data_IF_578880138064
#
_entry.id   IF_578880138064
#
_cell.length_a   1.000
_cell.length_b   1.000
_cell.length_c   1.000
_cell.angle_alpha   90.00
_cell.angle_beta   90.00
_cell.angle_gamma   90.00
#
_symmetry.space_group_name_H-M   'P 1'
#
loop_
_entity.id
_entity.type
_entity.pdbx_description
1 polymer ?
#
# COMPACT_ATOMS: atom_id res chain seq x y z
N UNK A 1 -18.89 10.64 6.83
CA UNK A 1 -17.81 11.60 5.84
C UNK A 1 -18.54 11.37 4.09
N UNK A 2 -18.86 12.67 3.80
CA UNK A 2 -19.53 12.11 2.49
C UNK A 2 -18.86 11.84 1.18
N UNK A 3 -19.13 11.17 0.02
CA UNK A 3 -18.36 10.98 -0.99
C UNK A 3 -17.66 12.01 -1.54
N UNK A 4 -18.18 13.10 -1.13
CA UNK A 4 -17.51 14.41 -1.92
C UNK A 4 -15.74 14.11 -1.07
N UNK A 5 -15.71 13.85 0.28
CA UNK A 5 -14.52 13.75 0.99
C UNK A 5 -13.21 13.22 0.65
N UNK A 6 -14.07 11.75 -0.07
CA UNK A 6 -12.98 11.05 -0.28
C UNK A 6 -12.63 10.95 -1.93
N UNK A 7 -13.17 12.06 -2.29
CA UNK A 7 -12.66 12.55 -3.83
C UNK A 7 -11.73 13.31 -3.67
N UNK A 8 -12.53 14.22 -2.64
CA UNK A 8 -11.35 14.94 -2.46
C UNK A 8 -9.78 14.80 -1.85
N UNK A 9 -9.61 13.72 -1.38
CA UNK A 9 -8.92 12.55 -0.72
C UNK A 9 -8.21 12.26 -1.95
N UNK A 10 -8.27 11.38 -2.91
CA UNK A 10 -8.04 10.88 -4.27
C UNK A 10 -7.49 11.66 -5.35
N UNK A 11 -8.04 13.37 -5.22
CA UNK A 11 -7.60 14.19 -6.41
C UNK A 11 -7.05 15.52 -5.87
N UNK A 12 -6.41 15.35 -4.77
CA UNK A 12 -5.77 16.68 -4.28
C UNK A 12 -4.86 15.81 -3.15
N UNK A 13 -3.19 16.29 -4.35
CA UNK A 13 -1.68 16.15 -3.61
C UNK A 13 -1.58 16.51 -2.30
N UNK A 14 -2.18 17.46 -1.86
CA UNK A 14 -1.53 17.64 -0.34
C UNK A 14 -2.55 17.69 1.01
N UNK A 15 -3.65 17.19 0.67
CA UNK A 15 -5.08 16.72 1.41
C UNK A 15 -4.78 15.09 2.19
N UNK A 16 -4.23 14.26 1.02
CA UNK A 16 -4.00 12.63 1.30
C UNK A 16 -3.57 12.29 2.79
N UNK A 17 -2.65 13.02 3.39
CA UNK A 17 -2.24 12.89 4.45
C UNK A 17 -2.85 13.54 5.74
N UNK A 18 -3.45 14.62 5.40
CA UNK A 18 -3.93 15.27 6.63
C UNK A 18 -5.01 14.74 7.60
N UNK A 19 -5.40 13.61 6.79
CA UNK A 19 -6.59 12.80 7.69
C UNK A 19 -6.09 11.80 8.76
N UNK A 20 -6.36 12.12 9.92
CA UNK A 20 -6.36 10.81 11.02
C UNK A 20 -7.63 9.92 10.73
N UNK A 21 -6.62 8.86 10.44
CA UNK A 21 -7.69 7.31 10.51
C UNK A 21 -7.79 6.56 11.54
N UNK A 22 -8.27 6.61 12.63
CA UNK A 22 -7.95 5.58 13.77
C UNK A 22 -7.98 4.16 13.26
N UNK A 23 -7.34 3.18 13.85
CA UNK A 23 -6.78 1.97 13.60
C UNK A 23 -7.46 0.74 14.58
N UNK A 24 -8.71 1.24 15.44
CA UNK A 24 -8.99 0.28 16.01
C UNK A 24 -10.17 0.04 15.75
N UNK A 25 -10.71 -1.32 15.56
CA UNK A 25 -11.93 -1.31 15.78
C UNK A 25 -12.59 -1.42 16.90
N UNK A 26 -13.13 -0.23 17.52
CA UNK A 26 -14.06 -0.03 19.12
C UNK A 26 -14.83 0.61 18.14
N UNK A 27 -16.49 -0.53 18.12
CA UNK A 27 -17.90 -0.34 17.65
C UNK A 27 -18.81 1.05 18.50
N UNK A 28 -17.80 1.87 19.16
CA UNK A 28 -18.61 3.12 19.32
C UNK A 28 -18.10 4.31 18.89
N UNK A 29 -17.38 4.40 17.58
CA UNK A 29 -16.99 5.49 16.76
C UNK A 29 -17.89 5.85 15.70
N UNK A 30 -18.68 6.96 16.14
CA UNK A 30 -19.67 7.04 15.11
C UNK A 30 -19.05 8.55 13.92
N UNK A 31 -17.69 8.34 13.78
CA UNK A 31 -17.43 9.73 13.16
C UNK A 31 -16.92 8.59 11.94
N UNK A 32 -17.03 7.40 11.69
CA UNK A 32 -16.98 6.55 10.41
C UNK A 32 -19.07 6.72 9.55
N UNK A 33 -18.87 6.88 8.04
CA UNK A 33 -19.63 6.71 7.30
C UNK A 33 -19.49 5.31 6.91
N UNK A 34 -19.82 4.56 8.15
CA UNK A 34 -20.11 3.03 8.04
C UNK A 34 -20.59 2.26 7.19
N UNK A 35 -21.03 3.06 6.21
CA UNK A 35 -21.92 2.16 5.41
C UNK A 35 -21.02 2.47 3.69
N UNK A 36 -20.96 3.69 3.75
CA UNK A 36 -20.20 3.58 2.67
C UNK A 36 -18.72 3.17 2.66
N UNK A 37 -18.28 3.51 3.86
CA UNK A 37 -16.22 2.95 3.74
C UNK A 37 -16.24 1.29 4.29
N UNK A 38 -17.03 0.65 4.69
CA UNK A 38 -17.54 -0.94 4.60
C UNK A 38 -19.14 -1.47 4.24
N UNK A 39 -19.54 -1.26 2.99
CA UNK A 39 -20.91 -1.21 2.19
C UNK A 39 -21.68 -2.83 2.58
N UNK A 40 -22.30 -3.06 3.55
CA UNK A 40 -23.07 -4.39 4.39
C UNK A 40 -23.72 -5.28 3.27
N UNK A 41 -23.69 -4.46 2.13
CA UNK A 41 -24.44 -4.87 0.73
C UNK A 41 -23.87 -5.57 -0.04
N UNK A 42 -22.66 -4.53 -0.58
CA UNK A 42 -21.86 -4.66 -1.95
C UNK A 42 -20.64 -3.70 -1.54
N UNK A 43 -19.04 -4.71 -0.90
CA UNK A 43 -18.13 -4.60 -0.38
C UNK A 43 -17.12 -3.22 -1.22
N UNK A 44 -17.51 -3.47 -1.97
CA UNK A 44 -16.63 -2.47 -3.09
C UNK A 44 -17.30 -1.59 -3.49
N UNK A 45 -18.56 -1.05 -3.20
CA UNK A 45 -18.91 -0.16 -4.04
C UNK A 45 -18.42 1.11 -3.78
N UNK A 46 -17.91 1.83 -2.88
CA UNK A 46 -17.43 3.05 -2.46
C UNK A 46 -16.16 3.00 -3.33
N UNK A 47 -14.47 2.23 -3.33
CA UNK A 47 -14.17 2.06 -4.63
C UNK A 47 -14.41 2.02 -5.97
N UNK A 48 -15.26 1.45 -6.01
CA UNK A 48 -15.88 1.16 -7.84
C UNK A 48 -16.14 2.73 -7.78
N UNK A 49 -16.82 3.69 -7.05
CA UNK A 49 -17.78 4.90 -7.45
C UNK A 49 -16.27 5.46 -8.10
N UNK A 50 -15.00 5.92 -6.56
CA UNK A 50 -14.66 6.72 -6.63
C UNK A 50 -13.33 6.60 -7.94
N UNK A 51 -13.18 5.47 -8.71
CA UNK A 51 -12.35 4.51 -9.63
C UNK A 51 -13.09 5.26 -10.75
N UNK A 52 -14.47 5.11 -10.56
CA UNK A 52 -15.15 5.78 -12.26
C UNK A 52 -15.01 7.11 -11.93
N UNK A 53 -15.25 7.93 -10.90
CA UNK A 53 -15.41 9.45 -11.45
C UNK A 53 -13.88 9.77 -11.47
N UNK A 54 -12.91 9.00 -11.09
CA UNK A 54 -11.32 9.75 -11.26
C UNK A 54 -11.25 9.16 -13.08
N UNK A 55 -11.75 8.49 -13.41
CA UNK A 55 -11.79 7.65 -14.90
C UNK A 55 -12.25 8.70 -16.01
N UNK A 56 -13.67 9.47 -15.15
CA UNK A 56 -14.39 10.13 -16.17
C UNK A 56 -14.24 11.93 -15.73
N UNK A 57 -13.76 12.13 -14.85
CA UNK A 57 -13.36 13.54 -14.39
C UNK A 57 -12.36 13.91 -14.32
N UNK A 58 -11.13 13.66 -13.89
CA UNK A 58 -9.95 13.80 -13.27
C UNK A 58 -9.00 14.45 -14.41
N UNK A 59 -8.60 15.68 -14.20
CA UNK A 59 -7.75 16.35 -14.84
C UNK A 59 -6.47 15.85 -15.43
N UNK A 60 -6.17 14.90 -14.33
CA UNK A 60 -4.24 14.59 -14.34
C UNK A 60 -4.57 13.47 -15.06
N UNK A 61 -4.96 12.33 -15.74
CA UNK A 61 -4.63 11.05 -15.97
C UNK A 61 -3.77 10.26 -16.16
N UNK A 62 -2.48 11.00 -16.66
CA UNK A 62 -1.21 10.45 -16.59
C UNK A 62 -1.14 9.91 -15.01
N UNK A 63 -1.10 11.01 -14.08
CA UNK A 63 -0.69 10.71 -12.77
C UNK A 63 -1.38 9.27 -11.99
N UNK A 64 -3.08 9.26 -12.62
CA UNK A 64 -3.45 8.11 -12.05
C UNK A 64 -3.05 7.09 -12.67
N UNK A 65 -2.88 6.78 -13.93
CA UNK A 65 -2.27 5.77 -14.66
C UNK A 65 -1.21 5.17 -13.94
N UNK A 66 -0.03 6.24 -13.89
CA UNK A 66 1.08 5.59 -13.01
C UNK A 66 0.65 5.44 -11.79
N UNK A 67 -0.26 5.80 -10.85
CA UNK A 67 -0.57 5.90 -9.72
C UNK A 67 -0.49 4.24 -9.01
N UNK A 68 -1.89 4.21 -10.17
CA UNK A 68 -2.39 2.52 -10.62
C UNK A 68 -1.34 1.66 -10.85
N UNK A 69 -0.11 1.86 -11.53
CA UNK A 69 0.69 1.19 -11.84
C UNK A 69 1.77 0.67 -10.93
N UNK A 70 1.89 2.21 -9.90
CA UNK A 70 2.65 1.64 -8.26
C UNK A 70 1.56 0.82 -7.20
N UNK A 71 0.69 0.87 -7.38
CA UNK A 71 -0.49 0.37 -6.50
C UNK A 71 -0.15 -1.31 -7.04
N UNK A 72 0.22 -1.44 -8.33
CA UNK A 72 0.18 -3.00 -8.70
C UNK A 72 1.92 -3.66 -8.28
N UNK A 73 2.45 -2.71 -7.76
CA UNK A 73 3.76 -3.26 -7.44
C UNK A 73 3.29 -3.36 -6.05
N UNK A 74 3.35 -2.62 -4.66
CA UNK A 74 3.32 -2.05 -3.91
C UNK A 74 1.67 -2.58 -3.53
N UNK A 75 1.14 -3.94 -3.94
CA UNK A 75 0.25 -4.90 -3.43
C UNK A 75 -0.40 -5.05 -1.98
N UNK A 76 -1.57 -4.47 -1.76
CA UNK A 76 -2.30 -4.75 -0.57
C UNK A 76 -3.64 -5.32 -0.57
N UNK A 77 -4.21 -6.81 0.74
CA UNK A 77 -4.92 -7.26 -0.20
C UNK A 77 -6.49 -6.84 0.69
N UNK A 78 -7.09 -6.82 0.15
CA UNK A 78 -8.58 -5.95 0.75
C UNK A 78 -9.10 -6.64 1.60
N UNK A 79 -8.84 -7.86 1.91
CA UNK A 79 -9.30 -8.66 2.73
C UNK A 79 -9.03 -8.52 4.84
N UNK A 80 -8.09 -8.18 4.29
CA UNK A 80 -7.43 -7.62 5.53
C UNK A 80 -8.27 -6.27 6.16
N UNK A 81 -8.20 -6.33 7.60
CA UNK A 81 -8.92 -5.28 8.55
C UNK A 81 -9.35 -4.03 8.21
N UNK A 82 -7.99 -3.71 8.03
CA UNK A 82 -7.28 -2.05 7.66
C UNK A 82 -7.94 -1.84 5.76
N UNK A 83 -7.40 -2.92 5.44
CA UNK A 83 -7.70 -3.19 3.33
C UNK A 83 -9.17 -3.40 3.13
N UNK A 84 -9.99 -3.45 4.06
CA UNK A 84 -11.52 -3.22 4.28
C UNK A 84 -12.14 -1.92 3.94
N UNK A 85 -11.38 -1.09 4.74
CA UNK A 85 -12.34 0.14 5.15
C UNK A 85 -12.06 1.11 3.59
N UNK A 86 -12.39 1.48 2.63
CA UNK A 86 -12.55 2.49 1.67
C UNK A 86 -11.52 3.18 1.59
N UNK A 87 -11.73 4.24 3.11
CA UNK A 87 -10.80 5.46 3.12
C UNK A 87 -9.79 5.10 3.31
N UNK A 88 -9.49 4.01 4.35
CA UNK A 88 -7.75 3.80 4.54
C UNK A 88 -7.29 3.52 3.58
N UNK A 89 -7.87 2.80 2.18
CA UNK A 89 -7.24 2.22 1.10
C UNK A 89 -6.95 3.40 0.54
N UNK A 90 -8.30 4.05 -0.15
CA UNK A 90 -7.86 5.30 -0.88
C UNK A 90 -6.90 6.45 -0.25
N UNK A 91 -6.86 6.66 1.26
CA UNK A 91 -5.63 7.24 1.69
C UNK A 91 -4.15 6.56 1.53
N UNK A 92 -3.93 5.28 1.36
CA UNK A 92 -2.53 4.36 0.98
C UNK A 92 -2.59 4.49 -0.55
N UNK A 93 -3.51 4.78 -1.37
CA UNK A 93 -3.74 4.70 -2.59
C UNK A 93 -2.73 6.20 -2.81
N UNK A 94 -3.22 7.17 -2.03
CA UNK A 94 -2.69 8.37 -2.71
C UNK A 94 -1.24 9.05 -2.32
N UNK A 95 -0.98 8.01 -1.65
CA UNK A 95 0.93 7.89 -1.68
C UNK A 95 1.39 7.94 -2.99
N UNK A 96 0.54 6.87 -3.71
CA UNK A 96 1.38 6.83 -5.59
C UNK A 96 0.87 7.83 -5.81
N UNK A 97 -0.69 8.54 -5.81
CA UNK A 97 -1.05 9.77 -6.47
C UNK A 97 0.09 10.67 -6.34
N UNK A 98 0.61 11.12 -4.95
CA UNK A 98 1.26 11.99 -5.13
C UNK A 98 3.01 11.88 -5.33
N UNK A 99 3.24 10.31 -5.41
CA UNK A 99 5.06 10.54 -6.04
C UNK A 99 4.69 9.56 -7.49
N UNK A 100 3.48 9.89 -8.18
CA UNK A 100 3.43 9.43 -9.32
C UNK A 100 4.54 9.33 -10.29
N UNK A 101 5.51 10.36 -10.10
CA UNK A 101 6.20 10.72 -10.94
C UNK A 101 7.66 11.32 -9.66
N UNK A 102 7.72 10.95 -9.25
CA UNK A 102 8.75 11.01 -7.89
C UNK A 102 9.55 9.87 -8.04
N UNK A 103 10.54 9.82 -6.80
CA UNK A 103 11.47 8.59 -6.46
C UNK A 103 10.58 7.38 -6.01
N UNK A 104 11.48 6.38 -6.13
CA UNK A 104 11.25 4.78 -5.24
C UNK A 104 11.31 4.92 -4.34
N UNK A 105 12.63 5.76 -3.63
CA UNK A 105 12.73 5.50 -2.05
C UNK A 105 11.93 6.50 -1.51
N UNK A 106 10.74 7.38 -1.80
CA UNK A 106 10.22 8.46 -1.15
C UNK A 106 8.82 7.72 -1.36
N UNK A 107 8.26 6.82 -1.96
CA UNK A 107 7.37 6.19 -1.98
C UNK A 107 7.31 4.82 -1.28
N UNK A 108 8.94 3.89 -0.85
CA UNK A 108 8.70 3.13 -0.29
C UNK A 108 8.73 3.24 1.50
N UNK A 109 9.30 4.41 1.17
CA UNK A 109 8.94 5.46 3.42
C UNK A 109 7.57 5.56 3.40
N UNK A 110 7.11 5.84 2.56
CA UNK A 110 5.67 6.20 2.79
C UNK A 110 4.95 5.35 2.97
N UNK A 111 5.00 4.12 2.26
CA UNK A 111 4.47 2.31 2.20
C UNK A 111 4.79 1.84 3.78
N UNK A 112 6.20 1.76 3.62
CA UNK A 112 6.71 1.56 5.23
C UNK A 112 5.66 1.97 6.70
N UNK A 113 5.79 3.12 6.13
CA UNK A 113 4.89 3.84 7.46
C UNK A 113 3.45 3.74 7.07
N UNK A 114 3.05 3.32 6.15
CA UNK A 114 1.32 3.19 6.43
C UNK A 114 0.93 1.96 6.98
N UNK A 115 -0.48 2.42 8.28
CA UNK A 115 -1.03 1.35 8.63
C UNK A 115 -1.49 0.45 8.05
N UNK A 116 -1.66 0.55 6.31
CA UNK A 116 -2.50 -0.61 5.90
C UNK A 116 -1.67 -1.47 5.92
N UNK A 117 -0.28 -1.02 5.08
CA UNK A 117 0.64 -1.90 4.92
C UNK A 117 1.65 -2.65 6.03
N UNK A 118 1.37 -2.15 7.21
CA UNK A 118 1.87 -2.38 8.82
C UNK A 118 1.01 -3.93 8.98
N UNK A 119 -0.24 -3.30 8.92
CA UNK A 119 -1.53 -4.55 9.07
C UNK A 119 -0.97 -5.69 8.35
N UNK A 120 -1.35 -5.39 6.78
CA UNK A 120 -1.29 -6.17 5.87
C UNK A 120 0.38 -7.27 5.89
N UNK A 121 1.22 -6.84 6.52
CA UNK A 121 2.30 -7.38 6.49
C UNK A 121 3.02 -7.91 8.22
N UNK A 122 2.27 -7.64 8.94
CA UNK A 122 1.79 -7.93 10.16
C UNK A 122 2.68 -7.15 11.13
N UNK A 123 3.86 -6.24 10.77
CA UNK A 123 4.80 -5.58 11.26
C UNK A 123 4.28 -4.29 11.95
N UNK A 124 3.00 -3.98 12.33
CA UNK A 124 2.26 -2.93 13.05
C UNK A 124 2.88 -3.37 14.72
N UNK A 125 3.44 -2.47 15.04
CA UNK A 125 4.15 -2.60 16.75
C UNK A 125 5.54 -3.25 16.32
N UNK A 126 6.04 -3.90 15.48
CA UNK A 126 7.40 -3.92 15.36
C UNK A 126 8.62 -3.17 16.11
N UNK A 127 9.42 -3.81 16.90
CA UNK A 127 10.21 -2.95 18.09
C UNK A 127 11.48 -3.60 17.74
N UNK A 128 12.11 -2.42 18.39
CA UNK A 128 13.80 -2.52 17.48
C UNK A 128 14.60 -3.55 19.22
N UNK A 129 15.12 -4.46 19.17
CA UNK A 129 15.84 -5.26 19.99
C UNK A 129 16.15 -4.46 21.16
N UNK A 130 16.81 -3.35 21.36
CA UNK A 130 17.04 -2.46 22.24
C UNK A 130 15.54 -2.06 22.90
N UNK A 131 14.50 -2.47 22.79
CA UNK A 131 13.31 -1.98 23.68
C UNK A 131 12.92 -2.93 24.67
N UNK A 132 13.25 -4.30 23.90
CA UNK A 132 12.38 -5.50 24.60
C UNK A 132 13.47 -6.66 24.77
N UNK A 133 14.80 -6.53 23.98
CA UNK A 133 15.35 -7.93 24.03
C UNK A 133 14.99 -9.07 22.87
N UNK A 134 13.85 -8.79 22.05
CA UNK A 134 13.05 -9.47 21.21
C UNK A 134 14.26 -9.26 19.79
N UNK A 135 14.17 -10.25 18.69
CA UNK A 135 14.82 -9.99 18.00
C UNK A 135 13.49 -9.75 16.92
N UNK A 136 13.68 -7.94 15.94
CA UNK A 136 13.11 -7.38 15.09
C UNK A 136 12.33 -8.45 13.91
N UNK A 137 11.53 -8.27 13.73
CA UNK A 137 10.64 -8.94 13.13
C UNK A 137 11.34 -8.68 11.45
N UNK A 138 12.03 -9.44 10.74
CA UNK A 138 12.43 -8.96 9.34
C UNK A 138 11.88 -9.50 8.32
N UNK A 139 10.52 -9.86 8.28
CA UNK A 139 9.47 -10.12 7.29
C UNK A 139 9.28 -9.34 6.23
N UNK A 140 9.30 -8.00 6.69
CA UNK A 140 8.81 -6.66 5.87
C UNK A 140 9.76 -6.77 5.07
N UNK A 141 11.22 -6.52 5.53
CA UNK A 141 12.33 -5.88 4.99
C UNK A 141 12.57 -6.98 3.61
N UNK A 142 12.10 -8.48 4.21
CA UNK A 142 12.26 -9.54 3.44
C UNK A 142 11.59 -9.35 2.35
N UNK A 143 10.01 -9.33 1.74
CA UNK A 143 8.93 -8.93 1.21
C UNK A 143 9.05 -7.98 0.64
N UNK A 144 9.80 -6.69 1.00
CA UNK A 144 9.92 -5.30 -0.03
C UNK A 144 11.07 -6.11 -0.96
N UNK A 145 12.16 -7.21 -0.51
CA UNK A 145 12.86 -7.48 -1.63
C UNK A 145 12.44 -8.61 -2.06
N UNK A 146 11.67 -9.36 -1.63
CA UNK A 146 10.93 -10.30 -2.75
C UNK A 146 10.09 -10.09 -3.24
N UNK A 147 8.90 -9.15 -2.68
CA UNK A 147 7.78 -9.06 -3.77
C UNK A 147 7.36 -8.32 -4.14
N UNK A 148 8.15 -7.50 -3.91
CA UNK A 148 8.13 -5.45 -4.45
C UNK A 148 9.17 -5.32 -5.23
N UNK A 149 10.53 -5.75 -5.07
CA UNK A 149 11.20 -5.29 -6.21
C UNK A 149 12.19 -6.28 -6.76
N UNK A 150 13.16 -6.35 -6.09
CA UNK A 150 13.94 -7.43 -7.09
C UNK A 150 13.94 -8.65 -6.94
N UNK A 151 13.24 -9.55 -6.54
CA UNK A 151 12.75 -10.68 -6.70
C UNK A 151 13.44 -11.72 -5.74
N UNK A 152 13.49 -13.11 -6.07
CA UNK A 152 14.12 -14.17 -5.47
C UNK A 152 15.43 -14.28 -5.98
N UNK A 153 15.27 -14.11 -7.42
CA UNK A 153 16.58 -14.70 -8.04
C UNK A 153 17.23 -13.41 -8.94
N UNK A 154 18.30 -13.42 -9.04
CA UNK A 154 19.26 -12.04 -9.97
C UNK A 154 19.00 -12.73 -11.47
N UNK A 155 18.91 -11.62 -12.48
CA UNK A 155 18.43 -11.56 -13.67
C UNK A 155 19.78 -10.77 -14.26
N UNK A 156 19.78 -11.47 -15.38
CA UNK A 156 20.37 -10.68 -16.50
C UNK A 156 19.90 -9.68 -17.23
N UNK A 157 19.86 -8.57 -18.35
CA UNK A 157 19.63 -7.30 -18.34
C UNK A 157 18.51 -7.62 -19.44
N UNK A 158 18.33 -8.75 -19.98
CA UNK A 158 17.12 -9.36 -20.79
C UNK A 158 16.06 -10.33 -20.03
N UNK A 159 15.91 -10.17 -18.74
CA UNK A 159 14.95 -10.55 -17.42
C UNK A 159 15.35 -12.07 -17.41
N UNK A 160 16.18 -12.71 -18.04
CA UNK A 160 16.30 -14.10 -17.82
C UNK A 160 17.23 -14.37 -16.70
N UNK A 161 17.22 -15.53 -15.46
CA UNK A 161 17.43 -16.01 -14.28
C UNK A 161 19.40 -16.16 -14.68
N UNK A 162 20.18 -15.61 -13.72
CA UNK A 162 21.51 -15.48 -13.89
C UNK A 162 21.36 -17.19 -12.85
N UNK A 163 22.72 -18.17 -13.59
CA UNK A 163 23.11 -18.87 -13.31
C UNK A 163 24.08 -19.27 -13.19
N UNK A 164 25.20 -19.74 -12.05
CA UNK A 164 26.19 -20.15 -11.34
C UNK A 164 27.11 -21.02 -12.68
N UNK A 165 28.09 -21.25 -11.88
CA UNK A 165 29.04 -22.38 -12.52
C UNK A 165 29.13 -23.60 -12.86
N UNK A 166 27.95 -23.81 -12.04
CA UNK A 166 27.29 -25.19 -11.47
C UNK A 166 25.89 -25.58 -12.03
N UNK A 167 25.36 -23.83 -12.89
CA UNK A 167 24.06 -24.33 -13.89
C UNK A 167 22.86 -23.97 -13.02
N UNK A 168 22.79 -23.45 -11.74
CA UNK A 168 22.08 -22.82 -10.72
C UNK A 168 21.54 -22.02 -10.43
N UNK A 169 20.46 -21.38 -10.45
CA UNK A 169 20.07 -19.53 -10.14
C UNK A 169 20.40 -19.45 -9.14
N UNK A 170 20.90 -18.34 -8.95
CA UNK A 170 21.56 -17.33 -7.75
C UNK A 170 20.56 -16.66 -7.22
N UNK A 171 20.27 -17.08 -6.15
CA UNK A 171 19.21 -15.78 -4.87
C UNK A 171 20.14 -14.54 -4.51
N UNK A 172 18.77 -14.05 -5.11
CA UNK A 172 19.45 -12.15 -4.54
C UNK A 172 19.54 -11.85 -3.00
N UNK A 173 19.67 -12.70 -2.15
CA UNK A 173 19.44 -12.35 -1.16
C UNK A 173 19.96 -14.18 -0.55
N UNK A 174 21.04 -14.04 0.76
CA UNK A 174 21.24 -15.65 1.84
C UNK A 174 19.91 -15.32 2.93
N UNK A 175 19.97 -16.22 3.82
CA UNK A 175 18.81 -16.19 4.76
C UNK A 175 20.12 -16.28 6.14
N UNK A 176 21.26 -15.58 5.90
CA UNK A 176 21.80 -15.60 6.88
C UNK A 176 21.94 -14.43 8.01
#
# INVERSE_FOLDING_TARGET
MSIEGAWLVANSLDMGHQYSFHVSEDPVDTAFDVDYDTPSEVPDLGRASIWTMIALEAPDQLRQRMAWALAQIFVVAPDDTTGRHTEMFVNFYDIFVRHAFGNFADILREVTYSPVMGDYLTYKRNRAFDSDGAYPDENYAREIMQLFTIGLWQLNPDGTRMLDSDGNQIPTYSNE
#
